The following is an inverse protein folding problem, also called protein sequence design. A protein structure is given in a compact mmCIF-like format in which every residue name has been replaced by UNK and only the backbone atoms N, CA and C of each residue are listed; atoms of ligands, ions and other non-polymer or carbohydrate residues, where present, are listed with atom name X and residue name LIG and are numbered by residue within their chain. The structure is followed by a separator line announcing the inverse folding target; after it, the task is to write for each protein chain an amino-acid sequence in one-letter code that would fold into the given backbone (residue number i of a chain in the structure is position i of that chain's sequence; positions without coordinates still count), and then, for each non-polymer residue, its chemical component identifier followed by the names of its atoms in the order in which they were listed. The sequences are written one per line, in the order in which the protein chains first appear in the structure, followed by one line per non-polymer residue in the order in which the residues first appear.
data_IF_153325428896
#
_entry.id   IF_153325428896
#
_cell.length_a   1.000
_cell.length_b   1.000
_cell.length_c   1.000
_cell.angle_alpha   90.00
_cell.angle_beta   90.00
_cell.angle_gamma   90.00
#
_symmetry.space_group_name_H-M   'P 1'
#
loop_
_entity.id
_entity.type
_entity.pdbx_description
1 polymer ?
#
# COMPACT_ATOMS: atom_id res chain seq x y z
N UNK A 1 -28.16 -12.15 -19.48
CA UNK A 1 -27.45 -13.28 -19.16
C UNK A 1 -26.15 -12.71 -18.67
N UNK A 2 -26.25 -13.53 -17.22
CA UNK A 2 -24.70 -13.22 -16.46
C UNK A 2 -23.53 -13.57 -17.12
N UNK A 3 -22.52 -13.25 -17.90
CA UNK A 3 -21.34 -13.86 -17.97
C UNK A 3 -20.41 -14.10 -16.94
N UNK A 4 -20.28 -15.17 -16.28
CA UNK A 4 -19.51 -15.71 -15.30
C UNK A 4 -18.35 -15.90 -15.97
N UNK A 5 -17.29 -15.34 -16.05
CA UNK A 5 -15.86 -14.88 -16.44
C UNK A 5 -15.27 -16.00 -15.78
N UNK A 6 -14.17 -16.63 -16.57
CA UNK A 6 -13.52 -17.76 -15.96
C UNK A 6 -12.33 -16.78 -14.91
N UNK A 7 -11.96 -17.98 -13.86
CA UNK A 7 -10.59 -17.63 -12.93
C UNK A 7 -9.89 -18.68 -13.76
N UNK A 8 -8.16 -18.13 -13.88
CA UNK A 8 -7.59 -18.94 -14.52
C UNK A 8 -6.54 -19.31 -13.38
N UNK A 9 -6.59 -19.06 -11.99
CA UNK A 9 -6.19 -19.61 -10.40
C UNK A 9 -7.12 -20.69 -9.38
N UNK A 10 -6.51 -21.10 -8.99
CA UNK A 10 -6.91 -22.02 -8.01
C UNK A 10 -6.91 -20.73 -6.33
N UNK A 11 -7.99 -20.50 -5.80
CA UNK A 11 -7.98 -20.22 -4.22
C UNK A 11 -6.55 -20.33 -3.62
N UNK A 12 -5.24 -19.42 -3.82
CA UNK A 12 -3.84 -19.28 -3.23
C UNK A 12 -3.04 -20.30 -3.50
N UNK A 13 -3.46 -20.37 -4.61
CA UNK A 13 -1.94 -20.42 -6.15
C UNK A 13 -1.43 -20.01 -6.19
N UNK A 14 0.21 -20.00 -6.08
CA UNK A 14 1.47 -19.32 -6.39
C UNK A 14 1.47 -18.74 -7.87
N UNK A 15 1.21 -17.83 -7.84
CA UNK A 15 1.60 -17.24 -9.29
C UNK A 15 3.09 -15.88 -9.56
N UNK A 16 2.94 -16.31 -11.11
CA UNK A 16 4.62 -15.86 -11.20
C UNK A 16 3.98 -14.61 -12.01
N UNK A 17 4.91 -13.17 -12.45
CA UNK A 17 4.61 -11.88 -12.67
C UNK A 17 4.10 -12.22 -14.31
N UNK A 18 3.05 -11.83 -14.55
CA UNK A 18 2.64 -12.15 -16.33
C UNK A 18 1.83 -13.39 -16.63
N UNK A 19 1.47 -14.36 -15.84
CA UNK A 19 0.51 -15.45 -15.15
C UNK A 19 -1.15 -14.40 -15.77
N UNK A 20 -1.56 -15.12 -16.69
CA UNK A 20 -3.46 -15.04 -16.72
C UNK A 20 -4.03 -15.60 -15.94
N UNK A 21 -4.67 -14.30 -14.96
CA UNK A 21 -5.31 -14.64 -13.69
C UNK A 21 -7.52 -14.61 -14.23
N UNK A 22 -7.52 -13.46 -15.21
CA UNK A 22 -9.14 -13.75 -15.75
C UNK A 22 -9.18 -12.83 -17.22
N UNK A 23 -10.22 -13.17 -17.54
CA UNK A 23 -10.35 -12.06 -18.66
C UNK A 23 -11.37 -10.96 -18.37
N UNK A 24 -11.65 -10.77 -17.08
CA UNK A 24 -12.34 -9.55 -16.65
C UNK A 24 -11.60 -8.90 -15.90
N UNK A 25 -11.20 -7.77 -16.90
CA UNK A 25 -9.84 -6.59 -16.09
C UNK A 25 -10.71 -5.85 -15.04
N UNK A 26 -12.37 -5.49 -14.87
CA UNK A 26 -13.11 -4.78 -14.51
C UNK A 26 -12.45 -5.68 -12.56
N UNK A 27 -12.44 -6.68 -12.77
CA UNK A 27 -12.21 -7.50 -11.78
C UNK A 27 -10.88 -6.95 -10.99
N UNK A 28 -9.89 -6.22 -11.23
CA UNK A 28 -8.64 -6.49 -11.45
C UNK A 28 -8.66 -5.56 -9.84
N UNK A 29 -7.89 -5.99 -8.81
CA UNK A 29 -7.39 -5.64 -7.53
C UNK A 29 -5.95 -5.37 -7.30
N UNK A 30 -5.48 -5.69 -6.03
CA UNK A 30 -4.05 -5.22 -6.10
C UNK A 30 -3.24 -6.41 -5.99
N UNK A 31 -2.06 -6.05 -6.89
CA UNK A 31 -0.78 -6.86 -7.31
C UNK A 31 -1.42 -7.52 -8.31
N UNK A 32 -2.20 -6.65 -9.22
CA UNK A 32 -2.85 -7.55 -10.70
C UNK A 32 -2.63 -6.23 -11.14
N UNK A 33 -2.20 -6.34 -12.90
CA UNK A 33 -2.58 -5.41 -14.24
C UNK A 33 -3.41 -6.16 -15.32
N UNK A 34 -3.83 -5.26 -16.04
CA UNK A 34 -4.94 -5.29 -16.71
C UNK A 34 -4.27 -5.16 -18.12
N UNK A 35 -4.34 -5.56 -19.36
CA UNK A 35 -3.50 -5.57 -20.61
C UNK A 35 -4.93 -5.86 -21.76
N UNK A 36 -5.28 -5.38 -22.53
CA UNK A 36 -6.38 -6.00 -23.90
C UNK A 36 -7.71 -6.93 -22.79
N UNK A 37 -8.22 -5.90 -21.67
CA UNK A 37 -8.70 -5.79 -20.91
C UNK A 37 -8.79 -7.79 -19.99
N UNK A 38 -7.69 -8.52 -20.27
CA UNK A 38 -7.66 -9.43 -19.31
C UNK A 38 -6.34 -8.71 -18.13
N UNK A 39 -6.53 -9.67 -16.67
CA UNK A 39 -6.22 -9.20 -15.77
C UNK A 39 -4.91 -10.71 -15.19
N UNK A 40 -3.79 -9.91 -15.15
CA UNK A 40 -2.50 -10.75 -15.37
C UNK A 40 -1.80 -10.14 -13.76
N UNK A 41 -1.24 -11.07 -13.09
CA UNK A 41 -0.41 -11.08 -12.19
C UNK A 41 0.99 -9.76 -12.15
N UNK A 42 1.25 -8.98 -11.49
CA UNK A 42 2.14 -8.58 -11.57
C UNK A 42 3.32 -8.29 -11.10
N UNK A 43 3.04 -9.75 -9.96
CA UNK A 43 4.50 -10.12 -9.16
C UNK A 43 3.75 -11.21 -8.28
N UNK A 44 4.72 -11.60 -8.17
CA UNK A 44 4.78 -13.39 -7.33
C UNK A 44 4.44 -13.50 -6.21
N UNK A 45 3.05 -14.34 -5.50
CA UNK A 45 2.82 -13.84 -4.77
C UNK A 45 1.33 -14.98 -4.60
N UNK A 46 0.48 -15.14 -3.91
CA UNK A 46 -0.96 -15.91 -3.87
C UNK A 46 -2.24 -15.19 -4.20
N UNK A 47 -2.54 -15.74 -5.59
CA UNK A 47 -3.71 -15.49 -6.23
C UNK A 47 -5.22 -15.64 -5.22
N UNK A 48 -6.23 -14.50 -5.28
CA UNK A 48 -7.12 -14.60 -4.25
C UNK A 48 -8.36 -13.65 -4.80
N UNK A 49 -9.19 -14.24 -4.09
CA UNK A 49 -10.68 -12.85 -4.65
C UNK A 49 -11.07 -12.18 -3.60
N UNK A 50 -10.62 -10.80 -3.41
CA UNK A 50 -11.57 -10.07 -2.36
C UNK A 50 -11.94 -9.31 -2.74
N UNK A 51 -14.00 -8.66 -1.90
CA UNK A 51 -14.54 -7.89 -2.81
C UNK A 51 -14.88 -8.17 -4.13
N UNK A 52 -15.14 -9.18 -4.90
CA UNK A 52 -15.38 -9.45 -5.87
C UNK A 52 -14.41 -9.14 -6.42
N UNK A 53 -13.43 -9.23 -6.38
CA UNK A 53 -11.09 -7.89 -7.45
C UNK A 53 -10.66 -9.38 -6.90
N UNK A 54 -9.47 -9.72 -8.39
CA UNK A 54 -8.96 -10.77 -8.41
C UNK A 54 -7.80 -9.94 -7.76
N UNK A 55 -6.82 -10.19 -6.90
CA UNK A 55 -5.91 -10.09 -6.19
C UNK A 55 -4.28 -11.08 -6.46
N UNK A 56 -3.37 -10.45 -5.91
CA UNK A 56 -2.45 -11.40 -5.95
C UNK A 56 -1.64 -10.49 -4.33
N UNK A 57 -1.74 -11.17 -3.28
CA UNK A 57 -0.99 -11.51 -2.24
C UNK A 57 0.57 -11.86 -2.10
N UNK A 58 1.35 -10.26 -2.54
CA UNK A 58 2.84 -11.01 -2.81
C UNK A 58 3.75 -11.76 -1.79
N UNK A 59 4.56 -12.29 -2.06
CA UNK A 59 5.57 -13.00 -0.89
C UNK A 59 6.36 -12.25 -0.58
N UNK A 60 6.92 -10.42 -0.93
CA UNK A 60 7.42 -9.77 -0.69
C UNK A 60 6.91 -8.50 -0.80
N UNK A 61 7.12 -7.19 -0.21
CA UNK A 61 5.94 -6.02 -0.59
C UNK A 61 6.83 -5.03 0.35
N UNK A 62 6.89 -3.56 -0.06
CA UNK A 62 6.83 -2.51 0.72
C UNK A 62 5.35 -2.45 1.37
N UNK A 63 5.42 -1.66 2.72
CA UNK A 63 3.95 -1.56 3.49
C UNK A 63 3.52 -0.04 2.12
N UNK A 64 2.40 -0.25 1.94
CA UNK A 64 1.67 0.97 1.23
C UNK A 64 0.57 1.74 2.26
N UNK A 65 0.40 2.76 2.36
CA UNK A 65 -0.25 3.59 3.18
C UNK A 65 -1.45 4.07 2.79
N UNK A 66 -2.56 3.13 3.30
CA UNK A 66 -3.52 3.60 3.44
C UNK A 66 -4.37 5.03 4.22
N UNK A 67 -5.24 5.22 4.28
CA UNK A 67 -5.93 6.48 5.06
C UNK A 67 -6.38 5.66 6.08
N UNK A 68 -5.99 5.83 7.27
CA UNK A 68 -6.62 4.95 8.58
C UNK A 68 -5.36 4.25 9.36
N UNK A 69 -4.63 3.86 8.54
CA UNK A 69 -3.48 2.91 9.03
C UNK A 69 -2.83 3.55 10.64
N UNK A 70 -2.42 2.83 11.44
CA UNK A 70 -1.88 2.96 12.99
C UNK A 70 -0.52 2.50 12.11
N UNK A 71 0.46 3.06 12.33
CA UNK A 71 1.99 3.04 11.60
C UNK A 71 2.79 3.46 12.89
N UNK A 72 4.02 2.67 13.03
CA UNK A 72 5.15 3.27 14.00
C UNK A 72 6.30 3.62 12.98
N UNK A 73 6.84 4.73 13.44
CA UNK A 73 8.05 4.92 12.34
C UNK A 73 9.01 6.04 13.40
N UNK A 74 10.23 5.98 12.80
CA UNK A 74 11.34 6.70 13.22
C UNK A 74 11.84 8.31 12.93
N UNK A 75 11.65 9.45 13.54
CA UNK A 75 11.83 10.51 13.42
C UNK A 75 13.13 10.96 12.29
N UNK A 76 13.40 11.10 10.92
CA UNK A 76 14.60 11.47 10.46
C UNK A 76 15.11 13.04 10.68
N UNK A 77 14.02 13.72 10.11
CA UNK A 77 14.20 15.21 10.17
C UNK A 77 13.06 16.05 11.72
N UNK A 78 13.54 17.10 11.94
CA UNK A 78 12.76 18.24 12.42
C UNK A 78 13.10 19.38 11.73
N UNK A 79 11.86 20.03 10.89
CA UNK A 79 11.51 20.99 11.00
C UNK A 79 10.36 22.01 11.55
N UNK A 80 10.95 23.29 11.32
CA UNK A 80 9.94 24.36 11.96
C UNK A 80 8.38 24.55 12.15
N UNK A 81 7.91 23.85 10.95
CA UNK A 81 6.48 23.26 10.95
C UNK A 81 6.03 21.66 10.26
N UNK A 82 6.90 20.93 11.09
CA UNK A 82 6.52 19.21 11.06
C UNK A 82 7.68 18.59 11.38
N UNK A 83 7.23 17.21 11.10
CA UNK A 83 8.69 16.13 11.68
C UNK A 83 8.46 15.33 10.34
N UNK A 84 9.78 14.62 9.68
CA UNK A 84 9.71 13.64 8.53
C UNK A 84 9.86 12.37 9.43
N UNK A 85 9.09 11.53 8.80
CA UNK A 85 8.94 10.29 9.79
C UNK A 85 9.15 8.70 8.83
N UNK A 86 10.48 7.95 8.76
CA UNK A 86 10.14 6.74 8.14
C UNK A 86 9.73 5.95 8.63
N UNK A 87 9.21 5.60 7.93
CA UNK A 87 8.11 4.45 8.10
C UNK A 87 8.43 2.85 7.36
N UNK A 88 9.69 2.79 6.63
CA UNK A 88 10.21 1.89 5.83
C UNK A 88 10.90 1.83 5.02
N UNK A 89 12.06 1.94 4.53
CA UNK A 89 12.75 1.59 2.99
C UNK A 89 13.11 2.98 2.87
N UNK A 90 12.19 3.48 1.66
CA UNK A 90 12.28 4.10 1.01
C UNK A 90 11.20 5.19 1.34
N UNK A 91 10.40 4.87 2.38
CA UNK A 91 9.02 5.30 2.21
C UNK A 91 9.21 6.64 3.76
N UNK A 92 8.73 8.25 3.49
CA UNK A 92 8.52 8.67 4.54
C UNK A 92 7.29 9.64 4.63
N UNK A 93 6.87 9.31 5.59
CA UNK A 93 5.42 10.43 6.13
C UNK A 93 6.04 11.59 6.56
N UNK A 94 4.85 12.80 6.08
CA UNK A 94 5.56 13.86 7.05
C UNK A 94 4.10 14.46 7.57
N UNK A 95 4.40 14.71 9.05
CA UNK A 95 3.79 15.32 10.03
C UNK A 95 4.04 16.88 10.07
N UNK A 96 2.81 17.43 9.52
CA UNK A 96 2.45 18.77 9.50
C UNK A 96 1.92 19.21 10.39
N UNK A 97 2.43 20.65 10.83
CA UNK A 97 2.33 21.22 12.21
C UNK A 97 2.54 22.51 12.18
N UNK A 98 1.13 23.44 11.75
CA UNK A 98 1.74 24.87 11.07
C UNK A 98 2.36 25.52 12.33
N UNK A 99 2.04 25.31 13.47
CA UNK A 99 2.71 25.93 15.10
C UNK A 99 3.77 25.88 15.38
N UNK A 100 4.88 26.36 15.07
CA UNK A 100 6.40 25.87 15.62
C UNK A 100 6.23 26.07 17.03
N UNK A 101 5.66 26.89 17.56
CA UNK A 101 5.80 26.19 19.18
C UNK A 101 5.46 25.10 19.76
N UNK A 102 4.48 24.51 18.93
CA UNK A 102 3.81 23.30 18.96
C UNK A 102 4.85 22.00 19.04
N UNK A 103 5.70 22.13 17.72
CA UNK A 103 6.57 21.37 17.52
C UNK A 103 7.91 21.31 18.43
N UNK A 104 8.15 22.25 18.85
CA UNK A 104 9.27 22.50 19.88
C UNK A 104 8.70 22.14 21.12
N UNK A 105 7.73 22.56 21.49
CA UNK A 105 6.67 21.96 22.95
C UNK A 105 6.80 20.46 22.77
N UNK A 106 6.94 19.63 21.78
CA UNK A 106 6.94 17.92 21.87
C UNK A 106 8.19 17.57 22.10
N UNK A 107 9.33 18.50 22.46
CA UNK A 107 10.72 17.85 22.18
C UNK A 107 11.30 16.79 21.57
N UNK A 108 10.44 16.46 20.57
CA UNK A 108 11.02 15.14 20.05
C UNK A 108 12.37 15.41 18.72
N UNK A 109 13.30 14.60 18.12
CA UNK A 109 14.39 14.54 18.12
C UNK A 109 14.40 13.39 17.08
N UNK A 110 15.71 13.37 16.14
CA UNK A 110 15.99 12.56 15.15
C UNK A 110 16.54 11.16 16.03
N UNK A 111 15.68 10.52 15.53
CA UNK A 111 15.70 8.99 16.24
C UNK A 111 14.78 8.22 16.89
N UNK A 112 13.54 9.25 17.33
CA UNK A 112 12.85 9.17 18.60
C UNK A 112 11.86 8.12 17.67
N UNK A 113 11.18 7.02 18.14
CA UNK A 113 9.89 6.02 17.77
C UNK A 113 8.54 6.89 18.00
N UNK A 114 7.81 6.88 17.32
CA UNK A 114 6.28 7.04 17.20
C UNK A 114 5.20 6.64 16.59
N UNK A 115 3.83 6.68 17.31
CA UNK A 115 2.92 5.85 16.77
C UNK A 115 1.89 7.31 15.85
N UNK A 116 2.03 6.78 14.68
CA UNK A 116 1.41 8.25 13.98
C UNK A 116 -0.17 7.28 13.10
N UNK A 117 -0.86 8.31 13.43
CA UNK A 117 -2.13 7.66 11.57
C UNK A 117 -1.97 8.35 10.39
N UNK A 118 -2.32 7.28 9.41
CA UNK A 118 -2.07 7.98 8.13
C UNK A 118 -2.90 8.78 8.15
N UNK A 119 -2.97 9.92 7.82
CA UNK A 119 -4.19 10.75 7.79
C UNK A 119 -4.57 11.03 5.90
N UNK A 120 -3.45 11.53 4.97
CA UNK A 120 -4.06 11.17 3.61
C UNK A 120 -2.58 10.17 3.46
N UNK A 121 -2.86 9.80 2.12
CA UNK A 121 -1.88 8.93 0.98
C UNK A 121 -1.77 9.21 -0.27
N UNK A 122 -1.35 10.05 -0.65
CA UNK A 122 -0.45 10.12 -2.15
C UNK A 122 -0.62 9.09 -2.89
N UNK A 123 0.25 8.05 -2.39
CA UNK A 123 0.06 6.58 -3.02
C UNK A 123 -1.14 6.22 -3.05
N UNK A 124 -2.12 6.18 -4.50
CA UNK A 124 -3.11 5.62 -5.12
C UNK A 124 -2.22 3.55 -5.07
N UNK A 125 -3.16 3.01 -4.60
CA UNK A 125 -3.55 1.70 -4.92
C UNK A 125 -4.14 1.60 -6.44
#
# INVERSE_FOLDING_TARGET
MIIEMPLYFSEHEIVLPGQLLSDDGRRSGEGTYVVDGKIYAAQVGLATIRNNRVCVIAFKGVYRPQVGDEVIGVISDVKPNGFDVVLGKHLTGVIRIPDRRKVQNLGLRVGDVISARVKESSLRG
#
